data_IF_797419357200
#
_entry.id   IF_797419357200
#
_cell.length_a   1.000
_cell.length_b   1.000
_cell.length_c   1.000
_cell.angle_alpha   90.00
_cell.angle_beta   90.00
_cell.angle_gamma   90.00
#
_symmetry.space_group_name_H-M   'P 1'
#
loop_
_entity.id
_entity.type
_entity.pdbx_description
1 polymer ?
#
# COMPACT_ATOMS: atom_id res chain seq x y z
N UNK A 1 -20.93 -18.47 11.32
CA UNK A 1 -19.49 -18.12 10.94
C UNK A 1 -18.48 -19.05 11.38
N UNK A 2 -17.85 -19.91 10.70
CA UNK A 2 -17.14 -20.62 12.09
C UNK A 2 -15.79 -19.72 11.78
N UNK A 3 -15.29 -19.75 12.67
CA UNK A 3 -13.65 -18.43 13.05
C UNK A 3 -12.77 -19.74 13.45
N UNK A 4 -11.80 -19.62 13.10
CA UNK A 4 -10.36 -20.62 12.52
C UNK A 4 -9.10 -19.51 13.05
N UNK A 5 -8.52 -19.66 13.85
CA UNK A 5 -7.54 -18.60 14.24
C UNK A 5 -6.13 -19.28 14.21
N UNK A 6 -5.31 -19.21 13.15
CA UNK A 6 -4.16 -19.85 13.44
C UNK A 6 -2.96 -19.10 14.42
N UNK A 7 -2.19 -19.81 15.08
CA UNK A 7 -1.35 -18.76 15.57
C UNK A 7 0.34 -19.66 15.84
N UNK A 8 1.61 -18.74 15.30
CA UNK A 8 2.65 -19.83 15.45
C UNK A 8 3.71 -18.56 16.39
N UNK A 9 4.27 -19.08 17.56
CA UNK A 9 5.23 -18.09 17.90
C UNK A 9 6.46 -19.26 17.70
N UNK A 10 7.60 -19.01 17.18
CA UNK A 10 8.98 -19.66 16.83
C UNK A 10 9.98 -18.44 16.72
N UNK A 11 10.81 -18.77 17.45
CA UNK A 11 12.37 -17.89 17.22
C UNK A 11 13.13 -18.38 15.93
N UNK A 12 12.71 -18.74 14.98
CA UNK A 12 13.55 -19.53 13.87
C UNK A 12 12.51 -19.49 12.68
N UNK A 13 13.08 -20.08 11.36
CA UNK A 13 12.71 -19.87 9.81
C UNK A 13 10.56 -20.53 9.88
N UNK A 14 9.94 -20.01 9.36
CA UNK A 14 8.56 -20.80 9.80
C UNK A 14 7.46 -20.59 8.71
N UNK A 15 6.30 -20.97 8.77
CA UNK A 15 5.62 -21.10 7.79
C UNK A 15 3.82 -21.54 8.07
N UNK A 16 2.97 -20.78 8.04
CA UNK A 16 1.64 -20.59 8.62
C UNK A 16 0.19 -19.93 7.61
N UNK A 17 -0.34 -20.92 7.17
CA UNK A 17 -0.96 -20.34 6.34
C UNK A 17 -2.71 -21.02 6.98
N UNK A 18 -3.86 -20.64 6.25
CA UNK A 18 -5.19 -20.95 6.49
C UNK A 18 -5.75 -20.55 4.87
N UNK A 19 -6.26 -21.84 4.88
CA UNK A 19 -6.66 -22.41 3.89
C UNK A 19 -8.74 -22.30 4.05
N UNK A 20 -9.79 -21.46 3.37
CA UNK A 20 -10.97 -21.43 3.71
C UNK A 20 -11.76 -20.49 3.56
N UNK A 21 -13.35 -20.19 3.30
CA UNK A 21 -13.90 -19.40 3.37
C UNK A 21 -14.39 -19.08 4.52
N UNK A 22 -14.27 -17.95 5.57
CA UNK A 22 -14.70 -17.54 6.71
C UNK A 22 -13.79 -16.56 7.10
N UNK A 23 -14.20 -16.14 8.75
CA UNK A 23 -13.67 -14.99 9.25
C UNK A 23 -12.10 -15.89 9.92
N UNK A 24 -11.01 -15.25 9.45
CA UNK A 24 -9.78 -15.95 9.98
C UNK A 24 -8.66 -14.84 10.51
N UNK A 25 -8.02 -15.23 11.22
CA UNK A 25 -6.92 -14.89 12.24
C UNK A 25 -5.39 -16.12 11.68
N UNK A 26 -4.22 -15.28 10.76
CA UNK A 26 -3.34 -15.94 10.97
C UNK A 26 -2.30 -15.31 11.58
N UNK A 27 -1.37 -15.26 12.47
CA UNK A 27 -0.36 -14.27 13.07
C UNK A 27 0.84 -15.46 13.25
N UNK A 28 1.97 -14.78 12.75
CA UNK A 28 3.30 -15.49 13.44
C UNK A 28 4.30 -14.25 13.86
N UNK A 29 4.48 -15.07 14.91
CA UNK A 29 5.23 -14.12 15.78
C UNK A 29 6.92 -14.56 15.53
N UNK A 30 7.81 -14.02 15.32
CA UNK A 30 9.27 -14.28 15.71
C UNK A 30 10.00 -13.55 14.93
N UNK A 31 11.86 -13.15 15.16
CA UNK A 31 12.79 -12.78 14.53
C UNK A 31 13.08 -13.49 13.28
N UNK A 32 13.04 -14.46 12.80
CA UNK A 32 13.50 -15.22 11.85
C UNK A 32 12.37 -15.24 10.36
N UNK A 33 13.27 -15.85 9.57
CA UNK A 33 12.14 -16.00 8.18
C UNK A 33 10.80 -16.55 8.19
N UNK A 34 9.96 -15.89 8.12
CA UNK A 34 8.43 -15.96 7.87
C UNK A 34 7.55 -15.91 6.61
N UNK A 35 6.87 -16.85 6.69
CA UNK A 35 5.83 -16.99 5.48
C UNK A 35 4.25 -16.89 6.30
N UNK A 36 3.67 -16.04 5.86
CA UNK A 36 2.00 -15.99 6.60
C UNK A 36 0.87 -16.01 5.65
N UNK A 37 0.13 -17.14 4.92
CA UNK A 37 -0.66 -16.67 4.00
C UNK A 37 -1.80 -17.05 4.88
N UNK A 38 -3.19 -16.07 3.89
CA UNK A 38 -4.40 -16.57 4.16
C UNK A 38 -4.87 -16.60 2.61
N UNK A 39 -6.01 -18.05 2.08
CA UNK A 39 -6.58 -18.09 0.66
C UNK A 39 -8.02 -18.10 1.19
N UNK A 40 -9.11 -17.33 0.86
CA UNK A 40 -10.18 -17.51 1.03
C UNK A 40 -10.92 -16.06 1.01
N UNK A 41 -12.43 -16.23 0.57
CA UNK A 41 -12.90 -14.98 0.48
C UNK A 41 -14.11 -14.36 1.60
N UNK A 42 -13.08 -14.45 2.89
CA UNK A 42 -14.26 -14.36 4.01
C UNK A 42 -13.02 -12.73 4.84
N UNK A 43 -13.63 -12.39 5.67
CA UNK A 43 -13.14 -11.56 6.55
C UNK A 43 -11.32 -11.87 7.74
N UNK A 44 -10.31 -11.67 6.78
CA UNK A 44 -9.20 -11.88 7.18
C UNK A 44 -8.31 -11.08 8.11
N UNK A 45 -7.35 -11.70 8.71
CA UNK A 45 -6.19 -10.87 9.08
C UNK A 45 -5.02 -11.75 9.49
N UNK A 46 -4.40 -11.34 8.96
CA UNK A 46 -3.11 -11.78 7.84
C UNK A 46 -1.58 -11.26 9.02
N UNK A 47 -0.98 -11.45 10.08
CA UNK A 47 0.12 -10.39 10.42
C UNK A 47 1.22 -11.14 10.75
N UNK A 48 2.60 -10.66 10.40
CA UNK A 48 3.86 -11.40 10.85
C UNK A 48 4.36 -9.81 11.74
N UNK A 49 5.08 -10.41 12.85
CA UNK A 49 5.84 -9.89 14.42
C UNK A 49 7.30 -10.16 13.96
N UNK A 50 7.73 -9.22 13.41
CA UNK A 50 9.56 -10.42 14.05
C UNK A 50 10.28 -9.52 13.10
N UNK A 51 11.67 -9.29 13.08
CA UNK A 51 12.89 -8.28 12.83
C UNK A 51 13.92 -9.22 11.43
N UNK A 52 12.95 -10.53 10.89
CA UNK A 52 13.24 -11.12 10.41
C UNK A 52 13.28 -10.43 8.46
N UNK A 53 13.30 -11.59 7.43
CA UNK A 53 12.64 -11.21 6.37
C UNK A 53 11.24 -12.43 6.29
N UNK A 54 10.57 -11.15 5.62
CA UNK A 54 9.03 -11.86 6.19
C UNK A 54 7.83 -11.91 4.98
N UNK A 55 7.23 -12.48 4.26
CA UNK A 55 5.95 -12.18 3.76
C UNK A 55 4.70 -12.94 4.00
N UNK A 56 3.84 -11.59 3.95
CA UNK A 56 2.39 -11.72 4.29
C UNK A 56 1.67 -11.67 3.01
N UNK A 57 0.84 -12.46 3.09
CA UNK A 57 -0.06 -12.47 1.61
C UNK A 57 -1.70 -12.89 2.22
N UNK A 58 -2.30 -12.25 1.70
CA UNK A 58 -3.85 -12.62 1.68
C UNK A 58 -4.47 -12.34 0.01
N UNK A 59 -5.44 -13.30 0.11
CA UNK A 59 -6.19 -13.96 -1.45
C UNK A 59 -7.28 -14.16 -0.99
N UNK A 60 -8.30 -13.37 -1.67
CA UNK A 60 -9.81 -13.04 -1.12
C UNK A 60 -10.63 -12.27 -1.28
N UNK A 61 -11.58 -12.09 -1.98
CA UNK A 61 -12.65 -10.88 -2.01
C UNK A 61 -13.73 -10.59 -0.96
N UNK A 62 -13.06 -10.84 0.29
CA UNK A 62 -13.83 -10.10 1.36
C UNK A 62 -12.59 -9.10 1.84
N UNK A 63 -13.58 -8.91 3.40
CA UNK A 63 -12.45 -7.50 3.90
C UNK A 63 -11.44 -8.06 4.73
N UNK A 64 -10.25 -7.21 4.05
CA UNK A 64 -9.24 -8.16 4.54
C UNK A 64 -8.19 -6.96 5.19
N UNK A 65 -7.11 -7.58 6.51
CA UNK A 65 -6.11 -6.70 6.95
C UNK A 65 -4.68 -7.82 6.63
N UNK A 66 -3.62 -7.06 6.31
CA UNK A 66 -2.13 -7.69 6.06
C UNK A 66 -1.68 -6.63 6.65
N UNK A 67 -0.40 -7.50 7.45
CA UNK A 67 0.26 -6.53 8.21
C UNK A 67 1.68 -7.12 8.94
N UNK A 68 2.71 -6.91 8.35
CA UNK A 68 4.47 -6.76 8.53
C UNK A 68 4.11 -6.07 9.16
N UNK A 69 4.84 -6.11 11.13
CA UNK A 69 5.91 -5.43 12.23
C UNK A 69 7.48 -5.90 11.87
N UNK A 70 8.02 -5.27 11.73
CA UNK A 70 10.07 -6.05 11.97
C UNK A 70 10.98 -4.89 10.62
N UNK A 71 12.27 -4.95 11.69
CA UNK A 71 13.28 -4.19 10.71
C UNK A 71 13.53 -5.10 9.58
N UNK A 72 13.62 -6.62 8.73
CA UNK A 72 14.06 -7.48 8.20
C UNK A 72 13.35 -6.84 6.89
N UNK A 73 13.43 -7.35 5.66
CA UNK A 73 13.56 -7.51 4.51
C UNK A 73 11.70 -7.83 4.20
N UNK A 74 10.93 -7.37 3.87
CA UNK A 74 9.37 -7.42 3.39
C UNK A 74 9.08 -7.53 2.36
N UNK A 75 7.69 -8.66 2.40
CA UNK A 75 7.09 -8.36 1.29
C UNK A 75 5.14 -8.91 1.89
N UNK A 76 4.37 -7.46 1.41
CA UNK A 76 3.24 -7.81 2.20
C UNK A 76 2.35 -7.71 0.98
N UNK A 77 1.03 -8.32 0.68
CA UNK A 77 0.50 -8.81 -0.58
C UNK A 77 -1.45 -8.79 0.09
N UNK A 78 -1.63 -7.84 -0.39
CA UNK A 78 -3.36 -8.08 -0.39
C UNK A 78 -4.30 -8.67 -1.84
N UNK A 79 -4.72 -9.26 -2.26
CA UNK A 79 -5.47 -9.08 -3.74
C UNK A 79 -6.25 -9.79 -3.13
N UNK A 80 -7.56 -8.92 -3.46
CA UNK A 80 -8.83 -9.65 -3.60
C UNK A 80 -9.68 -8.28 -3.46
N UNK A 81 -11.41 -8.13 -4.38
CA UNK A 81 -12.61 -7.19 -4.63
C UNK A 81 -13.66 -6.65 -3.53
N UNK A 82 -12.62 -6.82 -1.95
CA UNK A 82 -12.96 -6.46 -0.85
C UNK A 82 -12.25 -5.21 -0.11
N UNK A 83 -13.00 -4.26 1.00
CA UNK A 83 -12.27 -3.34 1.73
C UNK A 83 -11.07 -3.75 2.32
N UNK A 84 -9.36 -3.37 1.88
CA UNK A 84 -8.23 -3.64 2.62
C UNK A 84 -7.47 -2.36 3.06
N UNK A 85 -6.80 -2.92 4.03
CA UNK A 85 -5.64 -2.38 4.68
C UNK A 85 -4.41 -3.55 4.98
N UNK A 86 -3.66 -2.75 4.08
CA UNK A 86 -2.40 -3.49 3.89
C UNK A 86 -1.36 -2.69 4.61
N UNK A 87 0.04 -3.17 5.39
CA UNK A 87 0.73 -2.29 6.37
C UNK A 87 2.14 -3.24 6.64
N UNK A 88 3.06 -2.17 6.18
CA UNK A 88 4.10 -3.02 6.57
C UNK A 88 4.98 -1.84 7.42
N UNK A 89 5.29 -2.29 8.27
CA UNK A 89 6.16 -1.07 9.28
C UNK A 89 7.49 -1.82 9.83
N UNK A 90 8.58 -1.51 9.58
CA UNK A 90 9.99 -1.35 9.44
C UNK A 90 10.77 -1.01 9.06
N UNK A 91 11.96 -0.72 9.60
CA UNK A 91 13.32 0.21 8.99
C UNK A 91 13.94 -0.99 7.76
N UNK A 92 13.20 -2.00 7.03
CA UNK A 92 13.91 -3.10 6.08
C UNK A 92 14.09 -2.28 4.79
N UNK A 93 14.19 -3.16 3.88
CA UNK A 93 13.83 -3.00 2.22
C UNK A 93 12.33 -3.47 1.93
N UNK A 94 11.03 -2.98 1.89
CA UNK A 94 9.76 -3.48 1.62
C UNK A 94 9.50 -3.17 0.26
N UNK A 95 8.33 -4.38 -0.03
CA UNK A 95 7.29 -4.07 -1.20
C UNK A 95 6.04 -4.80 -0.40
N UNK A 96 5.17 -3.29 -0.64
CA UNK A 96 4.08 -3.46 -0.09
C UNK A 96 2.94 -3.48 -1.34
N UNK A 97 2.13 -4.40 -1.64
CA UNK A 97 1.11 -4.14 -2.97
C UNK A 97 -0.20 -4.70 -2.63
N UNK A 98 -1.63 -3.88 -2.67
CA UNK A 98 -2.48 -3.94 -2.34
C UNK A 98 -3.34 -3.42 -4.04
N UNK A 99 -3.97 -5.05 -4.75
CA UNK A 99 -5.07 -5.56 -5.68
C UNK A 99 -6.27 -5.10 -5.31
N UNK A 100 -7.50 -4.73 -6.06
CA UNK A 100 -8.75 -4.56 -6.00
C UNK A 100 -10.10 -4.18 -6.41
N UNK A 101 -10.70 -4.61 -6.07
CA UNK A 101 -12.11 -3.10 -6.84
C UNK A 101 -12.43 -3.09 -5.35
N UNK A 102 -12.17 -2.38 -4.47
CA UNK A 102 -12.92 -2.28 -2.84
C UNK A 102 -11.80 -0.97 -2.36
N UNK A 103 -12.76 -0.43 -1.89
CA UNK A 103 -12.02 0.44 -0.71
C UNK A 103 -10.56 0.02 0.28
N UNK A 104 -9.17 0.77 0.11
CA UNK A 104 -7.93 0.13 0.05
C UNK A 104 -7.18 1.13 0.55
N UNK A 105 -6.09 1.06 1.84
CA UNK A 105 -5.52 1.77 2.23
C UNK A 105 -4.15 0.80 2.38
N UNK A 106 -3.15 1.70 2.01
CA UNK A 106 -1.31 0.49 2.12
C UNK A 106 -0.84 1.32 2.54
N UNK A 107 -0.15 0.93 3.56
CA UNK A 107 1.15 2.14 4.43
C UNK A 107 2.37 0.93 4.41
N UNK A 108 3.29 1.83 4.25
CA UNK A 108 4.76 1.74 4.25
C UNK A 108 5.66 2.30 5.38
N UNK A 109 6.11 2.15 6.37
CA UNK A 109 6.34 3.50 7.41
C UNK A 109 7.75 2.38 7.66
N UNK A 110 9.04 2.63 7.38
CA UNK A 110 10.48 2.28 7.74
C UNK A 110 11.26 2.44 6.67
N UNK A 111 12.06 2.54 6.39
CA UNK A 111 13.12 3.69 5.52
C UNK A 111 14.16 2.31 4.75
N UNK A 112 14.67 2.06 4.15
CA UNK A 112 16.29 2.42 3.23
C UNK A 112 16.17 1.75 1.77
N UNK A 113 15.00 1.18 1.09
CA UNK A 113 14.56 1.41 -0.52
C UNK A 113 13.19 0.45 -0.30
N UNK A 114 12.27 1.10 -0.96
CA UNK A 114 10.78 0.48 -1.33
C UNK A 114 10.00 0.71 -2.49
N UNK A 115 9.15 -0.33 -2.31
CA UNK A 115 8.11 -0.63 -3.46
C UNK A 115 6.90 -0.59 -2.75
N UNK A 116 5.73 0.52 -3.31
CA UNK A 116 4.36 0.36 -3.16
C UNK A 116 3.34 0.44 -4.35
N UNK A 117 2.87 -0.16 -4.28
CA UNK A 117 1.66 -0.45 -5.09
C UNK A 117 0.35 -0.51 -4.74
N UNK A 118 -0.73 0.31 -5.12
CA UNK A 118 -1.72 -0.09 -5.08
C UNK A 118 -2.80 0.05 -6.41
N UNK A 119 -3.62 -0.60 -6.36
CA UNK A 119 -4.81 -0.79 -7.59
C UNK A 119 -6.36 -0.94 -7.06
N UNK A 120 -6.59 -0.27 -7.47
CA UNK A 120 -8.57 -0.07 -7.17
C UNK A 120 -9.38 0.45 -8.24
N UNK A 121 -10.30 -0.43 -8.13
CA UNK A 121 -11.51 -0.45 -9.64
C UNK A 121 -12.66 0.01 -9.14
N UNK A 122 -12.83 0.52 -7.72
CA UNK A 122 -14.12 1.14 -7.74
C UNK A 122 -14.69 2.81 -6.62
N UNK A 123 -15.39 3.14 -6.21
CA UNK A 123 -15.35 4.86 -5.43
C UNK A 123 -14.57 4.54 -4.29
N UNK A 124 -13.77 5.11 -4.11
CA UNK A 124 -13.66 5.15 -2.71
C UNK A 124 -12.04 6.20 -2.34
N UNK A 125 -11.08 6.18 -1.57
CA UNK A 125 -10.31 7.07 -0.62
C UNK A 125 -9.11 5.86 -0.93
N UNK A 126 -8.24 6.31 -1.34
CA UNK A 126 -6.75 5.65 -1.23
C UNK A 126 -5.48 6.83 -0.71
N UNK A 127 -5.26 6.19 0.23
CA UNK A 127 -3.85 6.62 0.98
C UNK A 127 -2.53 5.78 0.77
N UNK A 128 -1.47 6.38 0.41
CA UNK A 128 -0.36 5.77 0.55
C UNK A 128 0.56 6.52 1.30
N UNK A 129 1.30 6.17 2.16
CA UNK A 129 2.40 6.67 2.90
C UNK A 129 3.84 6.02 2.60
N UNK A 130 4.97 6.16 2.27
CA UNK A 130 6.03 5.59 2.45
C UNK A 130 7.36 6.47 2.77
N UNK A 131 8.05 5.68 3.64
CA UNK A 131 9.40 6.67 4.07
C UNK A 131 10.67 6.11 3.43
N UNK A 132 11.64 7.28 3.51
CA UNK A 132 12.75 6.47 2.43
C UNK A 132 12.89 6.49 0.63
N UNK A 133 13.79 6.20 -0.05
CA UNK A 133 14.58 6.18 -0.91
C UNK A 133 13.32 5.24 -2.22
N UNK A 134 12.82 5.23 -3.12
CA UNK A 134 11.80 4.43 -3.54
C UNK A 134 10.85 4.65 -4.38
N UNK A 135 10.18 4.01 -4.79
CA UNK A 135 9.20 4.23 -6.26
C UNK A 135 7.44 3.56 -5.57
N UNK A 136 6.31 4.65 -5.73
CA UNK A 136 5.40 4.83 -5.77
C UNK A 136 4.60 4.39 -6.87
N UNK A 137 3.67 3.51 -7.56
CA UNK A 137 2.53 3.24 -8.27
C UNK A 137 0.65 3.53 -7.79
N UNK A 138 0.19 4.17 -7.96
CA UNK A 138 -1.19 4.30 -7.28
C UNK A 138 -2.14 4.61 -8.87
N UNK A 139 -3.25 3.11 -8.83
CA UNK A 139 -4.16 3.47 -10.08
C UNK A 139 -5.40 3.19 -9.28
N UNK A 140 -5.87 4.16 -9.86
CA UNK A 140 -7.57 3.77 -9.31
C UNK A 140 -8.79 4.14 -10.23
N UNK A 141 -9.63 3.56 -10.26
CA UNK A 141 -11.04 3.65 -10.98
C UNK A 141 -11.91 4.18 -10.78
N UNK A 142 -12.49 4.90 -10.90
CA UNK A 142 -13.85 5.44 -9.55
C UNK A 142 -13.60 6.90 -9.13
N UNK A 143 -15.38 6.92 -8.89
CA UNK A 143 -14.95 8.31 -7.77
C UNK A 143 -13.91 8.59 -6.24
N UNK A 144 -13.00 9.35 -6.46
CA UNK A 144 -12.64 9.39 -5.55
C UNK A 144 -11.49 10.21 -4.61
N UNK A 145 -11.02 9.57 -3.57
CA UNK A 145 -10.12 10.69 -3.08
C UNK A 145 -8.09 9.97 -3.06
N UNK A 146 -7.24 10.08 -3.53
CA UNK A 146 -5.99 9.48 -3.33
C UNK A 146 -5.27 10.87 -2.94
N UNK A 147 -4.37 10.25 -1.91
CA UNK A 147 -3.43 10.90 -1.07
C UNK A 147 -1.96 10.04 -0.88
N UNK A 148 -1.12 11.06 -1.44
CA UNK A 148 0.24 9.96 -1.61
C UNK A 148 1.68 10.66 -0.75
N UNK A 149 2.42 9.95 0.18
CA UNK A 149 3.66 11.06 1.13
C UNK A 149 4.35 10.35 1.01
N UNK A 150 5.28 10.98 0.22
CA UNK A 150 6.89 9.85 0.37
C UNK A 150 7.52 11.05 0.66
N UNK A 151 8.47 9.98 1.39
CA UNK A 151 9.89 11.01 1.72
C UNK A 151 11.54 9.98 1.11
N UNK A 152 12.32 11.12 0.71
CA UNK A 152 13.16 10.37 0.08
C UNK A 152 13.37 10.58 -1.09
N UNK A 153 14.30 9.95 -1.93
CA UNK A 153 14.24 10.19 -3.68
C UNK A 153 13.81 8.74 -4.16
N UNK A 154 12.85 9.09 -5.01
CA UNK A 154 12.26 8.18 -5.88
C UNK A 154 11.13 8.91 -7.21
N UNK A 155 10.39 8.23 -7.16
CA UNK A 155 9.58 8.18 -8.53
C UNK A 155 8.01 8.20 -7.92
N UNK A 156 6.94 8.69 -7.97
CA UNK A 156 5.26 9.03 -7.65
C UNK A 156 5.11 8.82 -8.86
N UNK A 157 4.33 7.46 -9.44
CA UNK A 157 3.20 7.64 -10.44
C UNK A 157 1.66 7.23 -9.99
N UNK A 158 1.09 8.45 -10.34
CA UNK A 158 -0.02 8.62 -9.12
C UNK A 158 -1.49 8.34 -10.95
N UNK A 159 -1.96 7.60 -11.57
CA UNK A 159 -3.44 7.50 -12.61
C UNK A 159 -4.63 7.59 -11.93
N UNK A 160 -5.33 8.04 -12.11
CA UNK A 160 -6.98 8.21 -11.31
C UNK A 160 -7.70 8.24 -12.56
N UNK A 161 -9.17 7.69 -12.52
CA UNK A 161 -10.51 8.16 -13.29
C UNK A 161 -11.76 8.16 -12.54
N UNK A 162 -11.94 9.01 -13.07
CA UNK A 162 -13.33 9.52 -12.06
C UNK A 162 -13.14 10.86 -11.40
N UNK A 163 -14.13 11.34 -10.70
CA UNK A 163 -14.19 12.53 -9.86
C UNK A 163 -13.85 12.13 -8.97
N UNK A 164 -12.68 13.39 -8.39
CA UNK A 164 -11.87 13.14 -7.47
C UNK A 164 -10.94 14.26 -7.10
N UNK A 165 -10.67 14.01 -5.98
CA UNK A 165 -9.23 14.91 -5.52
C UNK A 165 -7.68 13.80 -5.36
N UNK A 166 -6.93 14.77 -5.71
CA UNK A 166 -5.65 13.48 -6.13
C UNK A 166 -4.32 14.73 -4.91
N UNK A 167 -4.30 14.72 -3.95
CA UNK A 167 -2.75 14.76 -3.43
C UNK A 167 -1.64 14.08 -3.41
N UNK A 168 -0.66 15.15 -3.89
CA UNK A 168 0.71 14.01 -3.66
C UNK A 168 1.91 15.54 -2.93
N UNK A 169 2.33 14.40 -2.05
CA UNK A 169 3.38 15.13 -1.47
C UNK A 169 4.35 14.52 -1.52
N UNK A 170 5.85 14.89 -1.75
CA UNK A 170 7.06 14.29 -1.91
C UNK A 170 7.98 15.59 -1.34
N UNK A 171 8.96 14.46 -0.41
CA UNK A 171 10.38 15.38 0.14
C UNK A 171 11.62 15.03 -0.18
N UNK A 172 12.36 15.06 -1.24
CA UNK A 172 13.52 14.36 -1.92
C UNK A 172 13.20 14.58 -3.45
N UNK A 173 14.63 14.69 -3.73
CA UNK A 173 14.75 14.59 -5.17
C UNK A 173 14.50 13.20 -6.05
N UNK A 174 13.51 13.78 -7.09
CA UNK A 174 12.71 12.61 -7.59
C UNK A 174 11.32 12.99 -9.49
N UNK A 175 11.05 11.91 -9.48
CA UNK A 175 9.89 12.71 -10.44
C UNK A 175 8.41 12.33 -10.33
N UNK A 176 7.47 13.00 -9.99
CA UNK A 176 5.99 13.21 -10.12
C UNK A 176 5.84 13.10 -11.33
N UNK A 177 4.51 11.39 -12.35
CA UNK A 177 4.04 11.70 -12.62
C UNK A 177 2.13 11.55 -12.14
N UNK A 178 1.74 12.39 -12.68
CA UNK A 178 0.07 12.31 -12.10
C UNK A 178 -0.85 12.27 -13.32
N UNK A 179 -1.74 11.56 -13.51
CA UNK A 179 -2.58 11.73 -14.61
C UNK A 179 -3.82 11.49 -13.64
N UNK A 180 -4.73 12.60 -14.48
CA UNK A 180 -6.22 12.48 -13.35
C UNK A 180 -7.36 12.51 -15.21
N UNK A 181 -8.22 11.91 -14.88
CA UNK A 181 -9.26 11.76 -15.70
C UNK A 181 -10.80 12.23 -14.81
N UNK A 182 -11.03 13.04 -15.41
CA UNK A 182 -12.47 13.29 -14.45
C UNK A 182 -12.95 14.60 -13.91
N UNK A 183 -14.02 14.92 -13.62
CA UNK A 183 -14.21 16.45 -12.84
C UNK A 183 -13.21 16.59 -11.37
N UNK A 184 -12.20 17.14 -10.84
CA UNK A 184 -11.72 17.30 -9.42
C UNK A 184 -10.48 18.26 -9.26
N UNK A 185 -9.41 17.85 -7.73
CA UNK A 185 -8.74 19.13 -8.12
C UNK A 185 -7.52 18.33 -7.98
N UNK A 186 -6.50 18.66 -8.36
CA UNK A 186 -4.97 17.92 -8.28
C UNK A 186 -4.32 19.09 -7.23
N UNK A 187 -3.76 18.68 -6.32
CA UNK A 187 -2.60 19.40 -5.47
C UNK A 187 -1.55 18.43 -5.59
N UNK A 188 -0.16 18.96 -6.19
CA UNK A 188 0.81 18.58 -5.91
C UNK A 188 1.98 18.95 -5.38
N UNK A 189 2.62 19.09 -3.97
CA UNK A 189 3.77 19.27 -3.67
C UNK A 189 5.07 18.87 -3.45
N UNK A 190 6.04 19.03 -3.74
CA UNK A 190 7.72 18.38 -4.16
C UNK A 190 8.42 19.33 -4.05
N UNK A 191 9.32 18.78 -3.14
CA UNK A 191 10.47 19.36 -1.99
C UNK A 191 11.47 18.94 -2.98
N UNK A 192 12.76 19.09 -3.42
CA UNK A 192 13.87 18.62 -3.76
C UNK A 192 14.09 18.98 -5.16
N UNK A 193 15.21 18.29 -5.94
CA UNK A 193 15.19 18.48 -7.23
C UNK A 193 14.40 17.43 -7.91
N UNK A 194 13.57 17.79 -8.94
CA UNK A 194 12.92 17.16 -9.80
C UNK A 194 12.23 16.77 -10.86
N UNK A 195 11.55 15.90 -11.55
CA UNK A 195 10.35 17.07 -13.19
C UNK A 195 8.76 16.29 -12.08
N UNK A 196 7.78 16.95 -12.52
CA UNK A 196 6.75 16.91 -12.57
C UNK A 196 5.56 17.41 -13.44
N UNK A 197 4.91 15.99 -13.58
CA UNK A 197 4.43 16.02 -14.95
C UNK A 197 2.82 15.44 -14.43
N UNK A 198 2.05 16.45 -15.12
CA UNK A 198 0.73 16.63 -14.73
C UNK A 198 -0.16 16.42 -15.67
N UNK A 199 -1.02 15.76 -15.87
CA UNK A 199 -2.14 15.60 -17.30
C UNK A 199 -3.74 15.24 -16.44
N UNK A 200 -4.34 16.36 -16.83
CA UNK A 200 -5.46 16.23 -16.04
C UNK A 200 -6.41 16.51 -17.07
N UNK A 201 -7.89 15.46 -17.53
CA UNK A 201 -8.99 16.18 -17.98
C UNK A 201 -10.51 16.06 -17.30
N UNK A 202 -10.85 17.21 -17.74
CA UNK A 202 -12.14 17.03 -16.84
C UNK A 202 -12.29 18.51 -16.30
N UNK A 203 -13.36 19.40 -15.46
CA UNK A 203 -13.46 20.26 -14.78
C UNK A 203 -12.76 20.29 -13.60
N UNK A 204 -12.49 21.31 -12.88
CA UNK A 204 -11.16 21.20 -11.93
C UNK A 204 -10.16 22.28 -11.56
N UNK A 205 -9.82 21.95 -10.60
CA UNK A 205 -8.23 23.18 -10.51
C UNK A 205 -7.10 22.55 -9.55
N UNK A 206 -6.11 22.90 -10.48
CA UNK A 206 -4.84 22.38 -9.86
C UNK A 206 -4.06 23.37 -9.12
N UNK A 207 -3.31 22.50 -8.25
CA UNK A 207 -2.55 23.84 -7.30
C UNK A 207 -1.33 22.44 -7.30
N UNK A 208 0.07 23.28 -8.01
CA UNK A 208 1.17 22.79 -8.02
C UNK A 208 2.61 24.04 -7.06
N UNK A 209 2.82 22.98 -6.45
CA UNK A 209 4.16 23.67 -5.75
C UNK A 209 5.12 22.83 -5.74
N UNK A 210 6.41 23.53 -6.42
CA UNK A 210 7.61 22.34 -6.71
C UNK A 210 8.97 23.64 -5.21
N UNK A 211 9.56 23.07 -5.04
CA UNK A 211 10.51 23.68 -3.94
C UNK A 211 12.20 22.85 -4.16
N UNK A 212 12.59 23.91 -5.09
CA UNK A 212 13.76 23.34 -5.33
C UNK A 212 14.89 24.87 -4.90
N UNK A 213 15.87 24.35 -4.41
CA UNK A 213 16.97 25.26 -4.31
C UNK A 213 18.03 26.24 -5.44
#
# INVERSE_FOLDING_TARGET
>A
MDRYNIFRQDGGAGRTAQKGGGAGRTIQEGGGAGRTAQEGGGAGRTAQEGGGAGRTAQEGGGAGRTAQEGGGAGRTAQEGGGAGKTAQEGGGAGKTAQEGGGTGRTAQEGGAAGRTAQEGGGDGCIAVEAGGDGCIAVEAGGDGCIAVEAGGDGCIAVEAGGDGCIAVEAGGDGCIAVEAGGDGCIAVEAGGDGCIALEAGGDGCIALEAGGD
#
